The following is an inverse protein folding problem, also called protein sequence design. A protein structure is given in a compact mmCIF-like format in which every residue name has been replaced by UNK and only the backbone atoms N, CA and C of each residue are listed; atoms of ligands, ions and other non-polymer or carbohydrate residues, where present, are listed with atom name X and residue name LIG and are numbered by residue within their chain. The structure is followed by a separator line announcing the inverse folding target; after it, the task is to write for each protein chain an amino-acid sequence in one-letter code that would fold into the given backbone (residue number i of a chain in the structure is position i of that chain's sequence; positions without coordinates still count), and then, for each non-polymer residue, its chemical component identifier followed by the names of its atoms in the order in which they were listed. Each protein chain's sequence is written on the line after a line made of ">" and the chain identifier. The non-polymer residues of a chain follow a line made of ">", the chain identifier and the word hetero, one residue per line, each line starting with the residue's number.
data_IF_083531524918
#
_entry.id   IF_083531524918
#
_cell.length_a   1.000
_cell.length_b   1.000
_cell.length_c   1.000
_cell.angle_alpha   90.00
_cell.angle_beta   90.00
_cell.angle_gamma   90.00
#
_symmetry.space_group_name_H-M   'P 1'
#
loop_
_entity.id
_entity.type
_entity.pdbx_description
1 polymer ?
#
# COMPACT_ATOMS: atom_id res chain seq x y z
N UNK A 1 -11.88 10.97 1.55
CA UNK A 1 -10.56 11.22 1.73
C UNK A 1 -9.73 12.07 2.82
N UNK A 2 -8.94 11.67 3.31
CA UNK A 2 -8.36 12.12 4.60
C UNK A 2 -7.21 13.17 4.59
N UNK A 3 -6.56 13.86 5.40
CA UNK A 3 -5.57 14.42 5.12
C UNK A 3 -6.05 16.09 4.48
N UNK A 4 -5.75 17.25 5.52
CA UNK A 4 -5.74 18.15 5.19
C UNK A 4 -5.47 19.15 3.50
N UNK A 5 -3.87 18.15 3.38
CA UNK A 5 -3.14 18.54 1.88
C UNK A 5 -3.81 17.76 0.97
N UNK A 6 -4.34 16.76 1.22
CA UNK A 6 -5.51 15.77 0.01
C UNK A 6 -6.52 16.74 -0.70
N UNK A 7 -7.46 17.18 0.65
CA UNK A 7 -8.48 18.49 -0.20
C UNK A 7 -7.49 19.67 -0.68
N UNK A 8 -6.54 20.14 -0.31
CA UNK A 8 -6.03 21.38 -0.97
C UNK A 8 -5.97 21.11 -2.42
N UNK A 9 -4.95 19.55 -2.59
CA UNK A 9 -4.69 19.02 -3.84
C UNK A 9 -5.91 19.11 -4.87
N UNK A 10 -6.58 18.13 -4.40
CA UNK A 10 -8.34 17.67 -5.09
C UNK A 10 -9.17 18.87 -5.01
N UNK A 11 -8.54 19.92 -4.35
CA UNK A 11 -9.56 21.34 -4.39
C UNK A 11 -9.04 22.00 -5.80
N UNK A 12 -7.84 22.43 -5.80
CA UNK A 12 -6.72 22.89 -6.80
C UNK A 12 -7.57 22.02 -8.31
N UNK A 13 -7.52 20.73 -7.66
CA UNK A 13 -7.64 20.07 -9.28
C UNK A 13 -9.08 20.61 -10.06
N UNK A 14 -10.43 20.48 -8.96
CA UNK A 14 -11.81 20.64 -9.59
C UNK A 14 -11.68 22.10 -9.67
N UNK A 15 -10.93 22.82 -9.19
CA UNK A 15 -11.08 24.99 -9.26
C UNK A 15 -12.17 24.62 -7.85
N UNK A 16 -12.28 24.27 -6.99
CA UNK A 16 -13.06 24.35 -6.37
C UNK A 16 -12.61 24.70 -4.30
N UNK A 17 -12.84 25.50 -3.75
CA UNK A 17 -12.66 24.92 -1.80
C UNK A 17 -13.51 23.91 -1.46
N UNK A 18 -12.36 23.28 -0.73
CA UNK A 18 -12.57 22.07 0.29
C UNK A 18 -12.26 22.30 1.31
N UNK A 19 -11.45 23.31 1.78
CA UNK A 19 -10.64 23.54 3.35
C UNK A 19 -11.34 24.66 4.03
N UNK A 20 -11.99 25.43 3.30
CA UNK A 20 -12.44 27.30 4.42
C UNK A 20 -12.98 26.39 5.45
N UNK A 21 -13.80 25.22 5.27
CA UNK A 21 -15.06 24.87 6.53
C UNK A 21 -15.41 23.71 6.19
N UNK A 22 -16.44 23.32 7.57
CA UNK A 22 -16.84 22.02 7.30
C UNK A 22 -17.82 21.84 6.47
N UNK A 23 -19.07 23.01 5.31
CA UNK A 23 -19.79 22.98 4.32
C UNK A 23 -18.65 22.40 3.20
N UNK A 24 -17.40 23.15 3.14
CA UNK A 24 -16.32 23.26 2.04
C UNK A 24 -16.06 21.75 1.90
N UNK A 25 -15.48 21.00 2.89
CA UNK A 25 -15.08 19.67 3.19
C UNK A 25 -16.01 18.75 2.89
N UNK A 26 -17.76 18.80 3.68
CA UNK A 26 -18.79 18.16 3.45
C UNK A 26 -18.84 17.56 2.39
N UNK A 27 -18.53 18.50 1.35
CA UNK A 27 -18.86 18.40 -0.55
C UNK A 27 -18.14 17.32 -0.61
N UNK A 28 -17.20 16.64 -0.27
CA UNK A 28 -16.39 15.23 -0.49
C UNK A 28 -17.02 14.01 -0.90
N UNK A 29 -17.87 14.15 0.64
CA UNK A 29 -18.89 13.37 0.25
C UNK A 29 -20.19 12.76 -0.25
N UNK A 30 -20.43 14.10 -0.83
CA UNK A 30 -21.76 14.13 -1.87
C UNK A 30 -21.48 14.29 -3.22
N UNK A 31 -22.54 13.90 -3.62
CA UNK A 31 -22.16 13.67 -5.46
C UNK A 31 -21.90 14.66 -5.90
N UNK A 32 -21.24 14.99 -7.19
CA UNK A 32 -20.33 14.01 -7.84
C UNK A 32 -19.12 13.91 -7.21
N UNK A 33 -18.45 14.59 -6.08
CA UNK A 33 -17.09 15.08 -5.40
C UNK A 33 -17.24 13.24 -4.64
N UNK A 34 -17.67 12.98 -4.15
CA UNK A 34 -17.52 11.06 -3.64
C UNK A 34 -16.91 10.35 -4.54
N UNK A 35 -17.06 10.17 -6.10
CA UNK A 35 -16.75 9.96 -6.83
C UNK A 35 -15.63 9.72 -7.88
N UNK A 36 -15.93 11.28 -8.02
CA UNK A 36 -14.53 11.86 -8.71
C UNK A 36 -13.52 12.16 -7.92
N UNK A 37 -13.36 12.63 -6.53
CA UNK A 37 -12.06 12.26 -5.72
C UNK A 37 -11.23 10.65 -6.05
N UNK A 38 -12.33 9.79 -6.07
CA UNK A 38 -11.77 8.52 -5.50
C UNK A 38 -10.98 8.30 -7.11
N UNK A 39 -11.36 8.55 -8.00
CA UNK A 39 -10.60 8.57 -9.38
C UNK A 39 -9.93 9.42 -9.71
N UNK A 40 -9.63 10.36 -9.22
CA UNK A 40 -8.50 11.88 -9.61
C UNK A 40 -7.65 10.95 -8.29
N UNK A 41 -7.79 10.47 -6.68
CA UNK A 41 -6.60 9.81 -5.92
C UNK A 41 -5.80 8.89 -6.95
N UNK A 42 -6.88 7.89 -7.35
CA UNK A 42 -6.60 6.69 -7.79
C UNK A 42 -5.71 6.85 -9.36
N UNK A 43 -6.44 7.24 -10.44
CA UNK A 43 -5.83 7.80 -12.04
C UNK A 43 -4.45 8.76 -12.10
N UNK A 44 -4.78 9.83 -11.16
CA UNK A 44 -3.87 11.20 -11.00
C UNK A 44 -3.27 11.62 -9.76
N UNK A 45 -3.55 11.51 -8.77
CA UNK A 45 -2.93 11.77 -7.31
C UNK A 45 -1.56 10.67 -7.17
N UNK A 46 -2.17 9.48 -6.69
CA UNK A 46 -0.98 8.93 -6.83
C UNK A 46 -0.61 7.82 -7.89
N UNK A 47 -1.49 8.27 -8.75
CA UNK A 47 -1.35 7.19 -10.06
C UNK A 47 -1.24 5.81 -9.66
N UNK A 48 -2.36 5.06 -9.74
CA UNK A 48 -2.51 3.98 -8.81
C UNK A 48 -2.52 3.06 -10.14
N UNK A 49 -3.71 3.21 -10.88
CA UNK A 49 -3.96 3.18 -12.08
C UNK A 49 -2.56 2.48 -12.85
N UNK A 50 -1.28 2.60 -12.86
CA UNK A 50 0.19 2.44 -13.81
C UNK A 50 0.27 1.17 -12.94
N UNK A 51 -0.08 0.59 -11.95
CA UNK A 51 0.51 -0.58 -11.50
C UNK A 51 -1.01 -1.38 -11.51
N UNK A 52 -2.16 -0.92 -11.43
CA UNK A 52 -3.30 -2.01 -11.96
C UNK A 52 -3.17 -2.48 -13.17
N UNK A 53 -2.89 -1.77 -14.46
CA UNK A 53 -2.41 -2.20 -15.32
C UNK A 53 -0.88 -3.42 -15.18
N UNK A 54 -0.34 -3.51 -14.85
CA UNK A 54 0.56 -4.89 -14.47
C UNK A 54 0.15 -5.94 -13.37
N UNK A 55 -1.51 -5.65 -12.74
CA UNK A 55 -1.63 -6.53 -11.97
C UNK A 55 -1.27 -6.68 -10.59
N UNK A 56 -0.48 -4.99 -10.17
CA UNK A 56 0.32 -5.36 -8.90
C UNK A 56 -0.64 -4.64 -7.76
N UNK A 57 -0.90 -5.62 -7.26
CA UNK A 57 -2.21 -5.43 -6.07
C UNK A 57 -0.94 -5.05 -4.70
N UNK A 58 0.09 -5.47 -4.28
CA UNK A 58 0.89 -4.97 -3.26
C UNK A 58 1.04 -3.55 -3.44
N UNK A 59 1.36 -3.51 -4.72
CA UNK A 59 1.94 -1.85 -4.72
C UNK A 59 0.74 -0.88 -4.58
N UNK A 60 -0.39 -1.74 -5.07
CA UNK A 60 -1.59 -0.96 -5.06
C UNK A 60 -1.84 -0.52 -3.66
N UNK A 61 -1.92 -1.71 -2.89
CA UNK A 61 -2.54 -1.69 -1.38
C UNK A 61 -1.43 -0.59 -0.70
N UNK A 62 -0.27 -0.58 -0.93
CA UNK A 62 1.02 0.43 -0.64
C UNK A 62 0.56 1.50 -0.85
N UNK A 63 0.10 2.26 -1.96
CA UNK A 63 0.18 3.29 -2.28
C UNK A 63 -1.02 4.31 -1.84
N UNK A 64 -1.99 3.69 -1.64
CA UNK A 64 -3.55 3.80 -1.05
C UNK A 64 -3.48 4.20 0.28
N UNK A 65 -2.64 3.52 0.75
CA UNK A 65 -2.78 3.39 2.44
C UNK A 65 -1.00 3.86 2.95
N UNK A 66 -0.17 3.89 2.30
CA UNK A 66 0.58 4.24 2.87
C UNK A 66 1.29 3.03 3.44
N UNK A 67 0.99 1.76 3.28
CA UNK A 67 1.41 0.74 3.83
C UNK A 67 0.45 -0.38 3.35
N UNK A 68 0.42 -1.71 4.66
CA UNK A 68 -0.42 -2.75 4.21
C UNK A 68 -1.80 -2.71 5.26
N UNK A 69 -2.27 -1.69 5.51
CA UNK A 69 -3.62 -1.59 7.15
C UNK A 69 -4.98 -2.36 5.80
N UNK A 70 -5.39 -3.31 6.41
CA UNK A 70 -6.42 -4.17 5.53
C UNK A 70 -6.28 -4.97 4.64
N UNK A 71 -5.01 -5.37 4.34
CA UNK A 71 -4.31 -5.73 2.88
C UNK A 71 -5.65 -7.30 2.82
N UNK A 72 -5.45 -7.67 4.24
CA UNK A 72 -6.64 -9.11 3.76
C UNK A 72 -7.85 -8.98 3.67
N UNK A 73 -8.47 -7.52 3.99
CA UNK A 73 -9.68 -7.31 3.73
C UNK A 73 -10.08 -7.13 2.33
N UNK A 74 -8.93 -6.21 1.55
CA UNK A 74 -8.60 -5.62 0.06
C UNK A 74 -8.47 -7.02 -0.91
N UNK A 75 -7.81 -8.31 -0.27
CA UNK A 75 -7.47 -9.27 -1.56
C UNK A 75 -9.19 -9.96 -1.94
N UNK A 76 -9.70 -10.43 -0.20
CA UNK A 76 -10.83 -11.05 -0.27
C UNK A 76 -11.64 -9.89 -1.39
N UNK A 77 -11.89 -8.81 -0.85
CA UNK A 77 -12.78 -8.33 -2.18
C UNK A 77 -12.47 -8.12 -3.15
N UNK A 78 -10.99 -7.86 -3.65
CA UNK A 78 -10.45 -8.31 -5.08
C UNK A 78 -10.78 -9.68 -5.72
N UNK A 79 -10.63 -10.69 -4.61
CA UNK A 79 -11.05 -11.69 -5.31
C UNK A 79 -12.61 -12.46 -6.00
N UNK A 80 -12.86 -11.61 -4.95
CA UNK A 80 -14.71 -11.14 -5.30
C UNK A 80 -15.13 -10.80 -6.73
N UNK A 81 -14.69 -9.56 -6.64
CA UNK A 81 -14.41 -9.15 -7.74
C UNK A 81 -14.22 -9.28 -8.77
N UNK A 82 -13.07 -10.45 -9.10
CA UNK A 82 -12.47 -11.11 -10.25
C UNK A 82 -13.26 -12.15 -10.08
N UNK A 83 -13.91 -13.20 -9.79
CA UNK A 83 -15.05 -13.89 -9.91
C UNK A 83 -15.86 -13.59 -10.03
N UNK A 84 -16.79 -12.63 -9.83
CA UNK A 84 -17.78 -12.18 -9.95
C UNK A 84 -18.20 -11.29 -11.71
N UNK A 85 -16.75 -10.76 -12.41
CA UNK A 85 -17.02 -10.06 -13.43
C UNK A 85 -16.43 -10.96 -14.08
N UNK A 86 -16.49 -12.47 -13.98
CA UNK A 86 -14.95 -13.15 -14.92
C UNK A 86 -13.91 -12.78 -15.33
N UNK A 87 -13.05 -11.85 -14.66
CA UNK A 87 -11.56 -11.65 -14.92
C UNK A 87 -10.55 -12.15 -14.16
N UNK A 88 -10.86 -13.39 -14.05
CA UNK A 88 -9.67 -14.46 -13.89
C UNK A 88 -8.41 -14.31 -14.43
N UNK A 89 -8.74 -14.03 -15.81
CA UNK A 89 -7.39 -13.74 -17.31
C UNK A 89 -7.25 -12.57 -16.80
N UNK A 90 -7.39 -11.42 -16.02
CA UNK A 90 -6.68 -10.18 -15.88
C UNK A 90 -6.15 -10.22 -14.79
N UNK A 91 -6.08 -11.40 -14.21
CA UNK A 91 -5.59 -11.36 -12.63
C UNK A 91 -4.33 -12.33 -12.41
N UNK A 92 -3.27 -12.28 -13.41
CA UNK A 92 -1.93 -12.76 -13.61
C UNK A 92 -0.93 -12.97 -12.59
N UNK A 93 -1.07 -12.25 -11.77
CA UNK A 93 0.33 -12.04 -10.53
C UNK A 93 -0.44 -12.72 -9.38
N UNK A 94 -1.52 -12.92 -9.02
CA UNK A 94 -2.60 -13.48 -8.21
C UNK A 94 -2.07 -15.17 -8.56
N UNK A 95 -1.37 -15.96 -7.92
CA UNK A 95 -0.76 -17.21 -7.92
C UNK A 95 -1.84 -17.49 -6.82
N UNK A 96 -1.35 -19.05 -7.01
CA UNK A 96 -2.54 -20.62 -5.85
C UNK A 96 -1.83 -19.93 -3.93
N UNK A 97 -0.69 -18.90 -4.24
CA UNK A 97 0.47 -18.62 -3.23
C UNK A 97 -0.36 -17.11 -2.78
N UNK A 98 -1.23 -16.37 -3.56
CA UNK A 98 -1.85 -14.96 -3.26
C UNK A 98 -0.16 -14.02 -4.40
N UNK A 99 -0.42 -13.08 -4.35
CA UNK A 99 0.10 -12.21 -4.95
C UNK A 99 1.54 -11.88 -4.07
N UNK A 100 2.74 -12.96 -4.40
CA UNK A 100 4.00 -12.90 -4.55
C UNK A 100 4.53 -11.31 -4.02
N UNK A 101 5.32 -11.38 -3.06
CA UNK A 101 6.42 -10.22 -2.85
C UNK A 101 7.41 -10.04 -3.73
N UNK A 102 7.59 -10.71 -4.29
CA UNK A 102 8.76 -10.88 -4.98
C UNK A 102 8.66 -10.34 -6.78
N UNK A 103 7.70 -10.84 -7.03
CA UNK A 103 6.55 -10.12 -8.45
C UNK A 103 6.16 -8.79 -7.88
N UNK A 104 5.95 -8.34 -6.75
CA UNK A 104 5.72 -6.78 -7.12
C UNK A 104 6.81 -5.42 -6.66
N UNK A 105 6.20 -4.43 -7.41
CA UNK A 105 7.33 -3.32 -7.38
C UNK A 105 7.68 -3.17 -5.90
N UNK A 106 6.84 -3.29 -4.86
CA UNK A 106 7.40 -3.29 -3.41
C UNK A 106 8.55 -4.00 -3.06
N UNK A 107 9.20 -5.01 -3.78
CA UNK A 107 10.13 -6.19 -3.65
C UNK A 107 11.02 -4.97 -3.73
N UNK A 108 11.61 -3.70 -4.57
CA UNK A 108 12.53 -3.22 -5.32
C UNK A 108 12.80 -1.71 -4.60
N UNK A 109 11.52 -1.56 -3.61
CA UNK A 109 10.98 -0.02 -3.48
C UNK A 109 11.10 -0.15 -1.70
N UNK A 110 12.34 0.62 -1.38
CA UNK A 110 12.79 0.75 0.36
C UNK A 110 12.03 0.58 1.51
N UNK A 111 11.28 1.85 1.20
CA UNK A 111 9.96 1.87 1.98
C UNK A 111 8.91 0.63 2.22
N UNK A 112 8.52 0.61 0.97
CA UNK A 112 7.35 -0.89 1.23
C UNK A 112 7.70 -2.11 0.97
N UNK A 113 9.17 -2.43 1.03
CA UNK A 113 9.85 -3.72 1.14
C UNK A 113 10.03 -3.27 2.79
N UNK A 114 10.33 -2.80 3.63
CA UNK A 114 10.09 -2.79 4.87
C UNK A 114 8.86 -2.81 5.42
N UNK A 115 8.06 -1.94 4.84
CA UNK A 115 6.61 -1.78 5.02
C UNK A 115 5.96 -3.40 5.25
N UNK A 116 6.36 -3.81 4.19
CA UNK A 116 5.99 -5.50 4.21
C UNK A 116 6.29 -5.92 5.42
N UNK A 117 8.12 -6.19 5.39
CA UNK A 117 8.25 -6.85 6.41
C UNK A 117 7.72 -6.52 8.10
N UNK A 118 7.44 -5.09 8.28
CA UNK A 118 6.46 -4.79 9.79
C UNK A 118 5.33 -4.92 9.51
N UNK A 119 4.37 -5.11 8.69
CA UNK A 119 3.17 -5.91 8.39
C UNK A 119 2.97 -7.13 8.78
N UNK A 120 4.02 -7.98 8.39
CA UNK A 120 4.03 -9.28 8.21
C UNK A 120 4.96 -9.65 10.01
N UNK A 121 5.43 -8.40 10.84
CA UNK A 121 6.40 -9.03 11.49
C UNK A 121 5.24 -9.20 12.62
N UNK A 122 5.83 -10.62 13.77
CA UNK A 122 4.57 -11.09 15.02
C UNK A 122 5.27 -9.76 16.07
N UNK A 123 6.55 -9.74 16.25
CA UNK A 123 6.60 -8.68 17.11
C UNK A 123 6.52 -7.39 16.91
N UNK A 124 5.46 -7.18 15.47
CA UNK A 124 5.26 -5.55 15.67
C UNK A 124 3.42 -5.56 15.41
N UNK A 125 2.99 -4.19 16.08
CA UNK A 125 1.86 -3.82 16.07
C UNK A 125 0.67 -3.53 15.07
N UNK A 126 1.55 -3.78 14.08
CA UNK A 126 0.48 -3.04 12.55
C UNK A 126 -0.19 -4.34 12.46
N UNK A 127 -1.40 -3.81 11.89
CA UNK A 127 -2.52 -4.71 11.49
C UNK A 127 -2.80 -4.45 9.65
N UNK A 128 -3.22 -5.56 10.03
CA UNK A 128 -3.84 -5.87 7.98
C UNK A 128 -3.72 -7.22 6.99
N UNK A 129 -2.50 -7.39 8.23
CA UNK A 129 -1.96 -8.88 7.27
C UNK A 129 -2.10 -10.27 8.12
N UNK A 130 -1.21 -10.98 7.72
CA UNK A 130 -1.72 -12.30 8.70
C UNK A 130 0.15 -12.24 8.92
N UNK A 131 0.04 -12.25 10.21
CA UNK A 131 1.66 -12.33 11.01
C UNK A 131 2.78 -13.82 10.72
N UNK A 132 3.57 -13.65 10.11
CA UNK A 132 4.29 -14.39 9.03
C UNK A 132 5.95 -14.01 9.35
N UNK A 133 6.83 -14.94 10.20
CA UNK A 133 7.71 -14.46 10.54
C UNK A 133 9.11 -14.70 9.37
N UNK A 134 8.32 -15.73 8.36
CA UNK A 134 9.53 -15.83 7.42
C UNK A 134 9.31 -14.78 6.41
N UNK A 135 8.06 -14.62 6.06
CA UNK A 135 7.34 -13.39 4.95
C UNK A 135 8.52 -12.12 5.83
N UNK A 136 8.48 -11.68 7.15
CA UNK A 136 8.71 -10.30 7.61
C UNK A 136 10.30 -10.94 7.70
N UNK A 137 11.36 -11.74 7.52
CA UNK A 137 12.10 -11.75 7.48
C UNK A 137 13.01 -11.63 6.14
N UNK A 138 12.27 -12.00 5.22
CA UNK A 138 12.89 -11.94 3.55
C UNK A 138 12.51 -10.68 3.36
N UNK A 139 11.28 -9.69 3.84
CA UNK A 139 11.09 -8.65 3.13
C UNK A 139 12.28 -7.48 4.14
N UNK A 140 12.54 -7.75 5.50
CA UNK A 140 13.41 -6.81 5.95
C UNK A 140 14.69 -7.34 5.21
N UNK A 141 15.30 -8.41 5.39
CA UNK A 141 16.21 -8.60 4.40
C UNK A 141 16.64 -8.11 3.08
N UNK A 142 15.61 -7.90 2.36
CA UNK A 142 15.41 -7.08 0.68
C UNK A 142 15.46 -5.85 1.56
N UNK A 143 14.99 -5.32 2.24
CA UNK A 143 14.97 -3.68 2.43
C UNK A 143 16.02 -3.44 3.29
N UNK A 144 16.99 -4.13 4.32
CA UNK A 144 18.43 -3.77 4.47
C UNK A 144 19.39 -3.49 3.05
N UNK A 145 19.35 -4.64 2.24
CA UNK A 145 20.48 -4.58 1.13
C UNK A 145 19.99 -3.03 0.08
N UNK A 146 18.39 -2.48 0.32
CA UNK A 146 17.86 -1.70 -0.29
C UNK A 146 18.33 0.24 0.49
N UNK A 147 18.32 -0.33 1.40
CA UNK A 147 18.53 0.97 2.57
C UNK A 147 20.25 0.77 2.66
N UNK A 148 21.08 -0.46 2.50
CA UNK A 148 22.60 0.01 2.51
C UNK A 148 23.37 0.32 0.94
N UNK A 149 22.46 0.39 0.01
CA UNK A 149 22.96 0.93 -1.08
C UNK A 149 22.39 2.06 -1.66
N UNK A 150 21.80 3.00 -0.07
CA UNK A 150 21.42 4.12 0.20
C UNK A 150 22.26 5.03 1.09
N UNK A 151 23.12 3.98 1.53
CA UNK A 151 24.04 4.35 2.85
C UNK A 151 23.07 4.87 4.31
N UNK A 152 21.75 4.82 4.60
CA UNK A 152 21.19 5.17 4.99
C UNK A 152 21.51 4.56 6.62
N UNK A 153 22.52 4.58 7.11
CA UNK A 153 23.33 3.55 8.14
C UNK A 153 22.07 3.82 9.46
N UNK A 154 21.32 4.31 9.88
CA UNK A 154 19.97 4.79 10.63
C UNK A 154 19.08 3.44 10.29
N UNK A 155 18.58 3.52 9.27
CA UNK A 155 17.64 2.78 8.78
C UNK A 155 18.19 0.83 8.80
N UNK A 156 19.28 0.95 8.64
CA UNK A 156 20.33 -0.38 8.36
C UNK A 156 20.57 -0.95 9.73
N UNK A 157 20.94 -0.27 10.76
CA UNK A 157 20.91 -0.68 12.16
C UNK A 157 19.65 -1.03 12.61
N UNK A 158 18.45 0.14 12.73
CA UNK A 158 17.46 -0.79 12.86
C UNK A 158 16.64 -2.00 12.44
N UNK A 159 17.00 -2.12 11.17
CA UNK A 159 16.63 -3.25 9.98
C UNK A 159 17.32 -4.67 10.74
N UNK A 160 18.64 -4.15 11.15
CA UNK A 160 19.58 -5.24 11.89
C UNK A 160 19.19 -5.54 12.71
N UNK A 161 18.95 -5.03 13.44
CA UNK A 161 18.25 -5.19 14.99
C UNK A 161 16.51 -5.91 15.47
N UNK A 162 15.93 -5.67 14.56
CA UNK A 162 15.00 -6.35 13.87
C UNK A 162 14.72 -7.60 13.55
N UNK A 163 15.88 -7.63 12.66
CA UNK A 163 15.95 -9.28 12.50
C UNK A 163 16.52 -10.36 13.43
N UNK A 164 17.52 -9.68 14.06
CA UNK A 164 17.80 -10.50 14.86
C UNK A 164 16.94 -10.62 16.00
N UNK A 165 16.26 -10.13 16.66
CA UNK A 165 15.09 -9.81 17.32
C UNK A 165 14.08 -11.33 17.02
N UNK A 166 13.83 -11.29 15.80
CA UNK A 166 12.78 -11.83 15.18
C UNK A 166 13.61 -13.32 14.74
N UNK A 167 14.50 -13.52 14.72
CA UNK A 167 15.63 -14.74 14.46
C UNK A 167 15.72 -15.26 15.92
N UNK A 168 15.39 -14.61 17.33
CA UNK A 168 15.45 -15.38 18.52
C UNK A 168 14.30 -16.13 18.66
N UNK A 169 13.51 -15.29 18.34
CA UNK A 169 11.37 -15.25 18.63
C UNK A 169 11.14 -16.81 17.87
#
# INVERSE_FOLDING_TARGET
>A
MTWQDVYTKYGAYVNEDFETDDSARNKIAQYPHCVRSAFWFYCVYKNVVKHAKNDDFNMITALINGGFNGYNDRIKYFNRAVTTLKAEHLSVLNKEAGFLFEDSKIYNYRVYAYSWGRYHDPLSNESGTDKDKLKALQAYRRALTLYEQRNDVRKVSAIKARINALSEF
#
